data_IF_219187426430
#
_entry.id   IF_219187426430
#
_cell.length_a   1.000
_cell.length_b   1.000
_cell.length_c   1.000
_cell.angle_alpha   90.00
_cell.angle_beta   90.00
_cell.angle_gamma   90.00
#
_symmetry.space_group_name_H-M   'P 1'
#
loop_
_entity.id
_entity.type
_entity.pdbx_description
1 polymer ?
#
# COMPACT_ATOMS: atom_id res chain seq x y z
N UNK A 1 -13.21 -10.02 2.08
CA UNK A 1 -11.52 -9.90 1.54
C UNK A 1 -11.06 -8.51 1.82
N UNK A 2 -9.71 -8.81 2.92
CA UNK A 2 -9.32 -7.96 3.51
C UNK A 2 -7.82 -7.36 2.50
N UNK A 3 -7.85 -5.89 2.18
CA UNK A 3 -6.79 -5.44 1.48
C UNK A 3 -6.48 -4.24 2.09
N UNK A 4 -4.97 -4.15 2.36
CA UNK A 4 -4.11 -2.76 2.50
C UNK A 4 -3.83 -1.76 1.68
N UNK A 5 -3.85 -1.08 1.47
CA UNK A 5 -2.89 0.36 1.53
C UNK A 5 -2.17 0.81 2.07
N UNK A 6 -0.85 0.87 1.73
CA UNK A 6 0.31 1.99 2.74
C UNK A 6 0.79 3.00 1.69
N UNK A 7 0.43 4.37 1.92
CA UNK A 7 0.55 5.46 0.93
C UNK A 7 0.58 6.86 1.51
N UNK A 8 -0.27 7.93 1.44
CA UNK A 8 -0.12 9.23 1.84
C UNK A 8 -1.75 9.46 2.41
N UNK A 9 -2.54 8.73 2.62
CA UNK A 9 -3.72 8.59 3.07
C UNK A 9 -4.99 8.42 1.67
N UNK A 10 -6.05 8.85 1.93
CA UNK A 10 -7.07 8.72 1.30
C UNK A 10 -7.85 9.86 1.33
N UNK A 11 -8.32 10.75 -0.04
CA UNK A 11 -9.45 11.78 0.09
C UNK A 11 -10.93 10.90 0.96
N UNK A 12 -11.45 11.89 1.48
CA UNK A 12 -12.81 12.00 2.43
C UNK A 12 -13.66 12.24 1.04
N UNK A 13 -13.35 12.85 0.59
CA UNK A 13 -14.20 13.33 -1.02
C UNK A 13 -14.72 12.36 -1.92
N UNK A 14 -13.72 11.64 -2.36
CA UNK A 14 -13.37 10.64 -3.39
C UNK A 14 -14.35 9.50 -2.49
N UNK A 15 -14.26 8.78 -1.06
CA UNK A 15 -15.10 8.06 -0.25
C UNK A 15 -16.80 8.33 -0.46
N UNK A 16 -16.83 9.91 -0.31
CA UNK A 16 -18.25 10.05 -0.09
C UNK A 16 -18.74 10.19 -1.64
N UNK A 17 -18.19 10.29 -2.58
CA UNK A 17 -18.66 10.85 -4.11
C UNK A 17 -18.32 9.33 -5.06
N UNK A 18 -17.55 8.11 -4.77
CA UNK A 18 -17.91 6.64 -5.10
C UNK A 18 -18.13 6.19 -3.96
N UNK A 19 -18.77 6.15 -2.99
CA UNK A 19 -19.39 4.89 -2.23
C UNK A 19 -18.43 4.26 -0.95
N UNK A 20 -17.25 4.52 -1.18
CA UNK A 20 -15.91 3.71 -0.67
C UNK A 20 -16.17 3.43 0.71
N UNK A 21 -16.51 2.51 1.80
CA UNK A 21 -15.61 2.61 2.96
C UNK A 21 -14.66 1.74 3.36
N UNK A 22 -14.17 2.27 4.52
CA UNK A 22 -13.03 1.87 4.83
C UNK A 22 -13.64 0.67 6.13
N UNK A 23 -12.74 -0.31 6.62
CA UNK A 23 -13.42 -0.88 7.63
C UNK A 23 -12.38 -0.84 8.70
N UNK A 24 -10.68 -0.20 8.50
CA UNK A 24 -9.78 0.50 8.85
C UNK A 24 -9.06 1.40 8.66
N UNK A 25 -8.57 2.58 9.12
CA UNK A 25 -7.24 3.44 9.05
C UNK A 25 -6.52 3.21 9.95
N UNK A 26 -5.10 3.71 9.95
CA UNK A 26 -4.39 4.16 11.10
C UNK A 26 -3.18 5.22 9.93
N UNK A 27 -3.07 6.32 10.90
CA UNK A 27 -2.04 6.95 10.50
C UNK A 27 -0.44 7.20 11.43
N UNK A 28 0.45 6.91 10.98
CA UNK A 28 1.82 6.68 11.15
C UNK A 28 2.88 8.35 10.58
N UNK A 29 3.54 8.84 11.74
CA UNK A 29 3.93 9.77 12.03
C UNK A 29 5.31 10.09 12.80
N UNK A 30 6.30 10.96 12.27
CA UNK A 30 7.52 10.43 13.35
C UNK A 30 7.56 12.05 13.91
N UNK A 31 7.38 13.10 15.00
CA UNK A 31 7.42 13.44 15.16
C UNK A 31 9.08 14.18 15.54
N UNK A 32 9.83 14.82 14.52
CA UNK A 32 11.09 14.84 14.60
C UNK A 32 11.73 16.10 15.86
N UNK A 33 11.04 16.67 16.33
CA UNK A 33 11.63 17.21 17.45
C UNK A 33 12.06 16.75 18.63
N UNK A 34 10.72 15.49 19.16
CA UNK A 34 10.46 14.62 20.03
C UNK A 34 11.32 13.59 19.77
N UNK A 35 12.07 13.17 18.86
CA UNK A 35 11.87 11.84 18.14
C UNK A 35 11.18 10.79 18.74
N UNK A 36 9.55 11.28 18.41
CA UNK A 36 8.66 9.65 18.67
C UNK A 36 7.88 9.95 17.67
N UNK A 37 7.73 8.31 17.49
CA UNK A 37 6.68 7.60 16.46
C UNK A 37 5.34 8.05 17.25
N UNK A 38 4.45 8.64 16.04
CA UNK A 38 3.01 8.28 16.85
C UNK A 38 2.22 7.85 16.24
N UNK A 39 1.46 7.19 16.62
CA UNK A 39 0.11 6.39 15.64
C UNK A 39 -1.00 6.48 16.19
N UNK A 40 -1.94 6.20 15.15
CA UNK A 40 -3.23 6.55 15.80
C UNK A 40 -3.88 5.81 14.88
N UNK A 41 -4.76 4.65 15.38
CA UNK A 41 -5.79 3.58 14.71
C UNK A 41 -6.82 4.26 14.78
N UNK A 42 -7.52 4.48 13.70
CA UNK A 42 -9.52 5.08 14.07
C UNK A 42 -10.30 3.71 13.55
N UNK A 43 -11.06 3.93 14.96
CA UNK A 43 -12.04 3.00 14.83
C UNK A 43 -13.42 3.13 12.99
N UNK A 44 -14.30 2.14 13.62
CA UNK A 44 -15.13 2.09 12.27
C UNK A 44 -16.28 2.82 12.15
N UNK A 45 -16.62 3.52 13.41
CA UNK A 45 -17.44 4.75 13.55
C UNK A 45 -16.97 5.76 13.39
N UNK A 46 -15.28 6.38 13.68
CA UNK A 46 -14.43 7.70 13.61
C UNK A 46 -14.59 7.86 11.41
N UNK A 47 -14.27 6.43 11.11
CA UNK A 47 -14.44 6.48 9.60
C UNK A 47 -15.65 6.93 9.03
N UNK A 48 -16.70 6.30 9.94
CA UNK A 48 -18.20 6.80 8.85
C UNK A 48 -18.34 7.87 9.23
N UNK A 49 -18.23 8.56 10.78
CA UNK A 49 -18.63 10.04 10.84
C UNK A 49 -17.36 10.69 9.66
N UNK A 50 -16.20 10.97 9.66
CA UNK A 50 -15.55 11.12 8.92
C UNK A 50 -16.05 11.05 7.48
N UNK A 51 -16.28 10.09 6.90
CA UNK A 51 -16.85 9.69 5.25
C UNK A 51 -18.48 10.43 5.95
N UNK A 52 -19.17 10.77 6.66
CA UNK A 52 -20.28 11.22 6.67
C UNK A 52 -20.23 12.97 7.28
N UNK A 53 -19.21 13.66 7.21
CA UNK A 53 -18.99 15.05 7.68
C UNK A 53 -19.02 15.52 9.00
N UNK A 54 -19.35 14.36 9.90
CA UNK A 54 -19.65 14.70 11.23
C UNK A 54 -18.23 14.73 12.18
N UNK A 55 -16.90 14.25 11.42
CA UNK A 55 -15.88 14.39 11.91
C UNK A 55 -14.86 14.69 10.97
N UNK A 56 -13.48 15.33 11.29
CA UNK A 56 -12.55 15.76 10.92
C UNK A 56 -11.41 14.95 11.20
N UNK A 57 -10.95 13.84 10.30
CA UNK A 57 -9.11 12.81 10.47
C UNK A 57 -8.33 13.90 9.66
N UNK A 58 -8.30 14.71 9.73
CA UNK A 58 -6.68 15.36 9.31
C UNK A 58 -5.67 14.37 8.68
N UNK A 59 -5.36 13.46 9.99
CA UNK A 59 -4.24 12.95 9.58
C UNK A 59 -4.53 11.89 9.21
N UNK A 60 -5.29 11.57 8.62
CA UNK A 60 -5.65 10.49 7.14
C UNK A 60 -6.26 11.12 6.01
N UNK A 61 -6.13 12.50 5.60
CA UNK A 61 -7.05 13.03 4.52
C UNK A 61 -5.44 12.82 3.49
N UNK A 62 -5.43 12.84 2.32
CA UNK A 62 -4.75 12.77 1.63
C UNK A 62 -4.54 13.95 0.87
N UNK A 63 -3.41 14.95 1.88
CA UNK A 63 -3.05 16.04 1.17
C UNK A 63 -2.19 15.96 -0.20
N UNK A 64 -1.61 15.01 -1.00
CA UNK A 64 -0.90 15.15 -1.90
C UNK A 64 -1.60 14.51 -3.02
N UNK A 65 -2.73 13.75 -2.33
CA UNK A 65 -3.21 12.91 -3.92
C UNK A 65 -3.55 11.37 -4.10
N UNK A 66 -1.64 10.82 -3.89
CA UNK A 66 -1.11 9.61 -4.20
C UNK A 66 -1.85 8.71 -3.77
N UNK A 67 -1.70 8.58 -2.66
CA UNK A 67 -2.20 7.01 -2.08
C UNK A 67 -4.37 6.99 -2.37
N UNK A 68 -5.18 8.21 -2.53
CA UNK A 68 -6.40 8.67 -3.41
C UNK A 68 -5.78 8.18 -4.77
N UNK A 69 -5.19 8.28 -5.40
CA UNK A 69 -4.67 7.73 -6.94
C UNK A 69 -4.72 6.17 -6.82
N UNK A 70 -3.41 5.74 -6.27
CA UNK A 70 -3.77 4.16 -5.47
C UNK A 70 -4.61 3.47 -5.15
N UNK A 71 -5.88 3.94 -4.64
CA UNK A 71 -6.78 3.56 -4.20
C UNK A 71 -7.79 3.25 -5.21
N UNK A 72 -7.93 4.41 -5.77
CA UNK A 72 -9.05 4.51 -6.91
C UNK A 72 -8.57 3.41 -7.86
N UNK A 73 -7.41 3.30 -7.99
CA UNK A 73 -7.22 2.06 -9.38
C UNK A 73 -7.34 0.83 -9.05
N UNK A 74 -7.28 0.64 -7.60
CA UNK A 74 -7.63 -0.47 -6.92
C UNK A 74 -9.30 -0.72 -6.59
N UNK A 75 -9.98 0.09 -6.64
CA UNK A 75 -11.48 -0.05 -6.73
C UNK A 75 -12.16 0.27 -8.14
N UNK A 76 -11.34 0.46 -8.83
CA UNK A 76 -12.13 0.86 -10.43
C UNK A 76 -11.72 -0.55 -10.87
N UNK A 77 -10.78 -1.10 -10.86
CA UNK A 77 -10.52 -2.62 -11.65
C UNK A 77 -10.45 -3.40 -10.97
N UNK A 78 -11.01 -3.35 -9.63
CA UNK A 78 -10.85 -4.73 -9.26
C UNK A 78 -12.36 -4.97 -9.32
N UNK A 79 -12.93 -6.09 -8.64
CA UNK A 79 -14.04 -6.78 -9.05
C UNK A 79 -15.31 -5.22 -7.85
N UNK A 80 -16.67 -5.21 -8.63
CA UNK A 80 -17.47 -4.46 -7.97
C UNK A 80 -17.95 -4.92 -6.35
N UNK A 81 -17.87 -4.49 -5.26
CA UNK A 81 -17.76 -4.64 -4.46
C UNK A 81 -19.28 -4.43 -2.84
N UNK A 82 -19.26 -5.95 -3.06
CA UNK A 82 -19.87 -5.83 -1.85
C UNK A 82 -18.95 -6.31 -0.53
N UNK A 83 -17.92 -7.48 -1.37
CA UNK A 83 -17.04 -8.37 -0.50
C UNK A 83 -15.46 -8.28 0.18
N UNK A 84 -14.99 -6.59 -0.34
CA UNK A 84 -13.83 -6.48 0.04
C UNK A 84 -14.18 -5.00 1.32
N UNK A 85 -12.83 -5.58 2.32
CA UNK A 85 -12.71 -4.52 3.26
C UNK A 85 -11.47 -4.01 2.97
N UNK A 86 -11.81 -2.26 3.28
CA UNK A 86 -10.68 -1.59 2.82
C UNK A 86 -9.83 -0.94 4.13
N UNK A 87 -8.37 -1.21 4.17
CA UNK A 87 -7.63 -0.96 5.20
C UNK A 87 -6.38 0.74 4.64
N UNK A 88 -6.70 1.11 5.15
CA UNK A 88 -5.45 2.25 4.62
C UNK A 88 -4.40 3.04 6.09
N UNK A 89 -3.38 1.95 5.73
CA UNK A 89 -2.12 3.05 6.43
C UNK A 89 -1.79 4.13 5.69
N UNK A 90 -1.46 5.31 6.48
CA UNK A 90 -1.27 6.75 5.69
C UNK A 90 0.43 7.11 6.90
N UNK A 91 1.65 6.70 5.63
CA UNK A 91 3.08 6.51 6.25
C UNK A 91 3.86 8.16 5.44
N UNK A 92 3.02 8.02 4.26
CA UNK A 92 3.43 9.75 4.04
C UNK A 92 2.56 11.13 3.56
N UNK A 93 3.67 12.28 3.82
CA UNK A 93 3.05 13.22 4.17
C UNK A 93 2.63 14.18 2.74
N UNK A 94 1.79 15.48 2.90
CA UNK A 94 1.52 15.84 1.85
C UNK A 94 2.81 16.15 0.80
N UNK A 95 3.90 16.07 1.18
CA UNK A 95 4.84 16.22 0.18
C UNK A 95 5.63 14.88 -0.30
N UNK A 96 4.73 13.77 -0.13
CA UNK A 96 5.50 12.38 -0.11
C UNK A 96 6.74 11.87 0.49
N UNK A 97 6.96 12.77 1.70
CA UNK A 97 8.42 12.04 2.55
C UNK A 97 7.46 11.15 3.80
N UNK A 98 7.95 10.26 4.00
CA UNK A 98 7.77 9.52 5.18
C UNK A 98 9.29 8.81 6.17
N UNK A 99 8.83 9.03 7.32
CA UNK A 99 10.09 7.68 8.02
C UNK A 99 9.89 6.69 8.31
N UNK A 100 10.84 5.44 7.64
CA UNK A 100 10.85 4.51 7.06
C UNK A 100 10.58 3.59 8.84
N UNK A 101 10.36 4.21 10.32
CA UNK A 101 9.80 3.76 10.81
C UNK A 101 8.52 3.51 10.79
N UNK A 102 7.99 4.78 10.48
CA UNK A 102 6.42 4.73 10.06
C UNK A 102 5.97 3.30 9.32
N UNK A 103 6.75 3.17 8.13
CA UNK A 103 6.33 2.25 7.36
C UNK A 103 6.79 0.54 8.22
N UNK A 104 7.76 0.64 8.98
CA UNK A 104 7.89 -0.40 9.29
C UNK A 104 6.80 -1.03 10.45
N UNK A 105 6.24 0.37 11.44
CA UNK A 105 5.07 0.02 12.30
C UNK A 105 3.61 0.41 11.20
N UNK A 106 3.48 0.09 10.44
CA UNK A 106 2.33 0.05 9.65
C UNK A 106 1.98 -0.81 9.19
N UNK A 107 3.20 -1.74 8.96
CA UNK A 107 3.41 -3.15 8.53
C UNK A 107 3.27 -3.75 9.85
N UNK A 108 3.63 -3.40 10.90
CA UNK A 108 3.31 -4.62 12.57
C UNK A 108 1.60 -4.23 12.86
N UNK A 109 1.34 -3.13 12.79
CA UNK A 109 -0.33 -2.76 12.56
C UNK A 109 -0.60 -3.66 11.46
N UNK A 110 -0.81 -3.86 10.76
CA UNK A 110 -1.42 -4.50 9.78
C UNK A 110 -0.92 -6.09 9.82
N UNK A 111 0.24 -6.60 10.27
CA UNK A 111 0.70 -7.85 10.64
C UNK A 111 -0.21 -8.44 12.05
N UNK A 112 -0.20 -7.61 12.98
CA UNK A 112 -0.47 -7.94 14.05
C UNK A 112 -2.08 -7.82 14.57
N UNK A 113 -2.81 -7.40 13.57
CA UNK A 113 -4.07 -6.88 14.09
C UNK A 113 -4.92 -6.76 13.06
N UNK A 114 -4.50 -6.13 11.76
CA UNK A 114 -5.28 -6.39 10.60
C UNK A 114 -5.36 -7.54 9.94
N UNK A 115 -4.35 -8.41 9.56
CA UNK A 115 -3.84 -9.20 8.41
C UNK A 115 -4.65 -9.75 7.62
N UNK A 116 -4.63 -8.46 6.51
CA UNK A 116 -4.79 -8.61 5.59
C UNK A 116 -4.66 -10.05 4.51
N UNK A 117 -5.54 -10.09 3.74
CA UNK A 117 -4.77 -11.11 2.65
C UNK A 117 -4.04 -10.25 1.44
N UNK A 118 -4.28 -9.12 1.51
CA UNK A 118 -3.10 -8.40 0.03
C UNK A 118 -2.90 -7.22 0.80
N UNK A 119 -1.55 -7.00 0.83
CA UNK A 119 -1.10 -5.32 0.87
C UNK A 119 -0.56 -5.09 0.18
N UNK A 120 -0.84 -3.93 -0.62
CA UNK A 120 -0.54 -3.16 -1.45
C UNK A 120 0.68 -1.65 -1.23
N UNK A 121 1.63 -1.83 -1.44
CA UNK A 121 3.12 -0.58 -1.09
C UNK A 121 3.56 0.02 -2.17
N UNK A 122 2.48 1.43 -2.31
CA UNK A 122 3.46 2.01 -3.33
C UNK A 122 4.50 3.21 -3.00
N UNK A 123 5.05 2.17 -2.29
CA UNK A 123 6.34 3.74 -1.77
C UNK A 123 7.55 2.49 -1.19
N UNK A 124 8.97 3.08 -0.97
CA UNK A 124 9.92 2.29 -0.63
C UNK A 124 11.00 3.30 -0.14
N UNK A 125 12.00 2.83 0.51
CA UNK A 125 12.87 3.15 1.30
C UNK A 125 14.62 3.06 0.95
N UNK A 126 15.24 3.50 0.78
CA UNK A 126 16.83 3.13 0.81
C UNK A 126 17.75 2.81 2.45
N UNK A 127 16.87 3.04 3.04
CA UNK A 127 17.12 3.15 4.45
C UNK A 127 17.91 1.54 4.89
N UNK A 128 18.67 0.91 4.81
CA UNK A 128 19.43 -0.70 4.68
C UNK A 128 19.27 -1.02 6.22
N UNK A 129 19.07 0.20 7.06
CA UNK A 129 18.81 -0.23 8.32
C UNK A 129 18.01 -1.36 8.96
N UNK A 130 16.60 -1.45 7.59
CA UNK A 130 15.32 -1.68 8.18
C UNK A 130 15.39 -3.31 7.28
N UNK A 131 16.48 -3.09 6.64
CA UNK A 131 16.29 -4.63 5.76
C UNK A 131 15.79 -6.33 6.43
N UNK A 132 16.62 -6.23 7.81
CA UNK A 132 16.04 -7.34 8.97
C UNK A 132 15.16 -6.90 9.56
N UNK A 133 14.65 -5.84 10.22
CA UNK A 133 12.88 -5.75 10.64
C UNK A 133 12.31 -5.71 9.93
N UNK A 134 12.20 -5.55 8.52
CA UNK A 134 11.37 -5.39 7.81
C UNK A 134 11.04 -7.15 6.87
N UNK A 135 11.84 -7.59 6.67
CA UNK A 135 12.28 -8.80 6.48
C UNK A 135 11.32 -9.76 7.41
N UNK A 136 11.36 -9.42 8.94
CA UNK A 136 11.01 -10.17 9.88
C UNK A 136 9.52 -9.91 9.95
N UNK A 137 8.98 -8.68 9.51
CA UNK A 137 7.18 -8.52 9.30
C UNK A 137 7.27 -9.02 8.96
N UNK A 138 7.53 -9.20 7.53
CA UNK A 138 6.94 -9.33 5.95
C UNK A 138 7.47 -10.72 6.13
N UNK A 139 7.96 -11.54 6.33
CA UNK A 139 8.20 -13.17 6.38
C UNK A 139 6.77 -13.31 7.22
N UNK A 140 6.51 -12.63 8.73
CA UNK A 140 5.25 -13.12 9.23
C UNK A 140 3.90 -12.94 8.86
N UNK A 141 3.91 -11.62 8.34
CA UNK A 141 2.64 -11.68 7.03
C UNK A 141 2.69 -12.47 6.37
N UNK A 142 3.64 -12.96 5.76
CA UNK A 142 3.40 -14.06 4.85
C UNK A 142 2.89 -15.62 4.82
N UNK A 143 3.56 -15.72 6.41
CA UNK A 143 3.23 -16.81 6.87
C UNK A 143 1.77 -16.49 7.43
N UNK A 144 1.06 -15.59 7.77
CA UNK A 144 -0.46 -15.70 7.71
C UNK A 144 -1.11 -15.68 6.54
N UNK A 145 -0.52 -16.10 5.23
CA UNK A 145 -1.34 -16.03 3.93
C UNK A 145 -1.38 -14.78 3.47
N UNK A 146 -0.65 -13.71 3.85
CA UNK A 146 -1.06 -12.45 3.49
C UNK A 146 0.30 -12.33 1.76
N UNK A 147 -0.35 -11.93 1.08
CA UNK A 147 0.38 -11.28 -0.38
C UNK A 147 0.85 -10.38 0.09
N UNK A 148 2.01 -9.45 0.31
CA UNK A 148 2.87 -8.93 -0.45
C UNK A 148 3.19 -8.42 -0.87
N UNK A 149 2.78 -7.02 -1.94
CA UNK A 149 3.15 -6.14 -3.43
C UNK A 149 3.21 -5.00 -3.21
N UNK A 150 4.63 -4.88 -3.71
CA UNK A 150 5.15 -3.42 -3.46
C UNK A 150 5.87 -2.86 -4.66
N UNK A 151 5.76 -1.82 -5.09
CA UNK A 151 6.35 -0.93 -6.67
C UNK A 151 8.24 -0.94 -6.41
N UNK A 152 8.73 -1.33 -7.22
CA UNK A 152 9.48 -0.94 -7.83
C UNK A 152 10.08 0.81 -7.72
N UNK A 153 11.08 0.88 -7.51
CA UNK A 153 11.98 2.24 -7.58
C UNK A 153 12.98 1.81 -8.94
N UNK A 154 12.99 3.55 -9.39
CA UNK A 154 14.08 3.43 -10.06
C UNK A 154 15.79 2.78 -9.76
N UNK A 155 15.57 3.27 -8.77
CA UNK A 155 16.71 2.81 -7.76
C UNK A 155 16.32 1.27 -6.77
N UNK A 156 17.54 0.15 -6.81
CA UNK A 156 17.21 -0.85 -5.65
C UNK A 156 16.75 -0.04 -4.05
N UNK A 157 15.43 -0.47 -3.73
CA UNK A 157 14.97 0.27 -2.36
C UNK A 157 14.20 -1.27 -1.35
N UNK A 158 14.08 -1.03 -0.47
CA UNK A 158 13.32 -1.92 0.71
C UNK A 158 11.96 -1.18 0.61
N UNK A 159 10.68 -1.99 0.59
CA UNK A 159 10.38 -3.92 0.73
C UNK A 159 10.97 -4.41 -0.40
N UNK A 160 11.01 -3.77 -1.74
CA UNK A 160 10.98 -4.43 -3.06
C UNK A 160 12.02 -5.34 -3.02
N UNK A 161 12.41 -6.27 -3.83
CA UNK A 161 13.23 -6.97 -3.80
C UNK A 161 13.54 -7.95 -2.79
N UNK A 162 12.95 -7.81 -1.70
CA UNK A 162 12.60 -8.97 -0.39
C UNK A 162 12.02 -10.65 -1.00
N UNK A 163 12.79 -11.49 -0.89
CA UNK A 163 12.08 -12.52 -1.00
C UNK A 163 10.70 -13.25 0.04
N UNK A 164 10.09 -12.06 0.82
CA UNK A 164 8.74 -12.00 0.87
C UNK A 164 7.63 -11.37 0.09
N UNK A 165 8.02 -10.70 -1.06
CA UNK A 165 7.60 -9.50 -1.56
C UNK A 165 6.95 -10.04 -3.11
N UNK A 166 6.42 -9.68 -3.56
CA UNK A 166 6.29 -9.43 -5.04
C UNK A 166 6.36 -8.00 -5.58
N UNK A 167 7.38 -7.99 -6.25
CA UNK A 167 8.06 -6.61 -6.64
C UNK A 167 7.34 -6.12 -8.32
N UNK A 168 6.72 -5.17 -8.21
CA UNK A 168 5.87 -4.79 -9.30
C UNK A 168 6.66 -3.77 -9.68
N UNK A 169 6.89 -3.38 -11.03
CA UNK A 169 7.67 -2.38 -11.82
C UNK A 169 6.36 -2.04 -13.21
N UNK A 170 7.02 -0.61 -13.57
CA UNK A 170 6.08 -0.43 -14.66
C UNK A 170 7.23 -0.63 -15.72
N UNK A 171 7.43 -1.13 -17.42
CA UNK A 171 7.80 -1.04 -18.04
C UNK A 171 9.22 0.23 -18.40
N UNK A 172 8.92 1.19 -17.91
CA UNK A 172 10.14 2.51 -17.91
C UNK A 172 11.33 2.06 -16.28
N UNK A 173 10.12 1.93 -15.66
CA UNK A 173 11.13 1.54 -14.22
C UNK A 173 12.06 0.10 -14.24
N UNK A 174 11.31 -0.45 -15.51
CA UNK A 174 11.95 -1.99 -15.40
C UNK A 174 13.45 -2.39 -16.34
N UNK A 175 13.29 -0.95 -17.21
CA UNK A 175 14.32 -1.16 -18.19
C UNK A 175 15.77 0.30 -17.48
N UNK A 176 15.56 0.79 -16.75
CA UNK A 176 15.91 1.75 -16.02
C UNK A 176 16.64 0.97 -15.03
N UNK A 177 16.53 -0.61 -14.60
CA UNK A 177 17.01 -1.12 -13.62
C UNK A 177 17.79 -1.97 -14.19
N UNK A 178 17.56 -2.38 -15.43
CA UNK A 178 18.50 -3.32 -16.29
C UNK A 178 18.82 -4.72 -15.61
N UNK A 179 18.41 -5.01 -14.62
CA UNK A 179 18.74 -6.48 -13.71
C UNK A 179 17.12 -6.89 -13.47
N UNK A 180 16.19 -7.47 -14.29
CA UNK A 180 14.96 -7.77 -13.84
C UNK A 180 14.28 -8.57 -12.83
N UNK A 181 15.77 -9.61 -12.33
CA UNK A 181 15.93 -10.34 -11.15
C UNK A 181 15.26 -10.34 -10.13
N UNK A 182 15.43 -9.44 -9.79
CA UNK A 182 14.43 -8.64 -8.46
C UNK A 182 12.48 -8.40 -8.70
N UNK A 183 12.37 -8.36 -10.01
CA UNK A 183 10.87 -7.83 -9.97
C UNK A 183 10.39 -9.03 -10.86
N UNK A 184 9.33 -9.25 -9.93
CA UNK A 184 8.13 -10.88 -10.01
C UNK A 184 7.42 -10.07 -11.44
N UNK A 185 7.18 -9.22 -11.60
CA UNK A 185 5.83 -8.09 -12.34
C UNK A 185 6.53 -6.86 -13.00
N UNK A 186 5.74 -7.24 -14.11
CA UNK A 186 5.82 -5.84 -15.24
C UNK A 186 4.73 -5.64 -15.68
N UNK A 187 4.19 -4.85 -15.36
CA UNK A 187 2.93 -3.61 -16.26
C UNK A 187 3.18 -3.40 -17.32
N UNK A 188 2.69 -3.45 -18.59
CA UNK A 188 3.07 -3.20 -19.82
C UNK A 188 2.04 -1.89 -20.31
N UNK A 189 0.90 -2.41 -19.93
CA UNK A 189 -0.07 -0.79 -20.06
C UNK A 189 0.48 0.59 -19.93
N UNK A 190 0.27 1.35 -21.11
CA UNK A 190 1.08 2.53 -20.91
C UNK A 190 0.14 3.74 -20.28
N UNK A 191 -0.81 3.78 -19.75
CA UNK A 191 -1.94 4.46 -18.70
C UNK A 191 -2.47 3.67 -18.14
N UNK A 192 -3.30 4.42 -17.25
CA UNK A 192 -3.91 3.93 -16.43
C UNK A 192 -5.39 4.31 -16.06
N UNK A 193 -6.75 4.58 -15.74
CA UNK A 193 -7.28 5.12 -15.14
C UNK A 193 -7.18 5.18 -13.82
N UNK A 194 -7.20 6.57 -13.22
CA UNK A 194 -7.42 6.62 -11.63
C UNK A 194 -7.80 7.81 -11.34
N UNK A 195 -8.44 7.88 -9.91
CA UNK A 195 -8.74 9.50 -9.58
C UNK A 195 -8.08 10.77 -8.86
N UNK A 196 -7.55 11.77 -9.34
CA UNK A 196 -6.92 12.35 -9.08
C UNK A 196 -7.61 14.25 -9.20
N UNK A 197 -7.47 15.00 -8.13
CA UNK A 197 -7.94 15.90 -8.48
C UNK A 197 -9.39 16.76 -8.37
N UNK A 198 -9.80 15.30 -7.94
CA UNK A 198 -11.19 15.39 -7.97
C UNK A 198 -12.06 14.63 -8.81
N UNK A 199 -11.36 14.53 -9.98
CA UNK A 199 -11.92 13.95 -11.59
C UNK A 199 -11.34 12.59 -11.54
N UNK A 200 -11.84 11.79 -12.26
CA UNK A 200 -11.34 10.90 -13.14
C UNK A 200 -10.20 10.83 -14.43
N UNK A 201 -9.47 10.24 -14.55
CA UNK A 201 -8.39 10.79 -15.47
C UNK A 201 -7.30 9.54 -16.03
N UNK A 202 -6.95 9.34 -17.24
CA UNK A 202 -5.52 8.82 -17.30
C UNK A 202 -4.92 9.35 -17.15
N UNK A 203 -3.65 8.22 -16.44
CA UNK A 203 -2.64 9.27 -16.61
C UNK A 203 -1.18 7.89 -16.75
N UNK A 204 -0.12 8.58 -17.10
CA UNK A 204 1.09 7.59 -17.76
C UNK A 204 0.95 6.69 -16.71
N UNK A 205 1.63 5.49 -16.79
CA UNK A 205 2.00 4.53 -15.48
C UNK A 205 3.04 4.66 -15.20
N UNK A 206 3.51 4.37 -13.53
CA UNK A 206 4.17 4.65 -12.88
C UNK A 206 4.55 3.49 -11.84
N UNK A 207 5.33 2.68 -11.64
CA UNK A 207 5.26 1.56 -10.59
C UNK A 207 4.61 1.56 -9.23
N UNK A 208 4.25 2.68 -8.87
CA UNK A 208 3.06 2.92 -7.85
C UNK A 208 1.61 2.57 -8.23
N UNK A 209 1.31 2.96 -9.52
CA UNK A 209 0.13 2.41 -10.31
C UNK A 209 0.09 1.02 -10.82
N UNK A 210 2.10 0.73 -11.39
CA UNK A 210 1.39 -0.94 -11.68
C UNK A 210 1.15 -1.82 -10.40
N UNK A 211 1.99 -1.40 -9.63
CA UNK A 211 1.55 -2.08 -8.26
C UNK A 211 0.06 -2.19 -7.63
N UNK A 212 -0.51 -1.20 -8.00
CA UNK A 212 -2.61 -0.84 -7.65
C UNK A 212 -3.00 -1.35 -8.59
N UNK A 213 -3.01 -1.62 -9.76
CA UNK A 213 -3.67 -2.12 -10.91
C UNK A 213 -3.01 -3.67 -11.03
N UNK A 214 -1.84 -4.57 -10.37
CA UNK A 214 -1.58 -6.03 -10.56
C UNK A 214 -2.26 -6.38 -9.66
N UNK A 215 -2.44 -5.64 -8.28
CA UNK A 215 -3.10 -6.65 -7.12
C UNK A 215 -4.88 -6.03 -7.19
N UNK A 216 -5.02 -5.13 -8.13
CA UNK A 216 -6.50 -5.21 -8.99
C UNK A 216 -6.75 -6.73 -9.54
N UNK A 217 -5.98 -6.82 -10.76
CA UNK A 217 -6.35 -7.93 -11.21
C UNK A 217 -5.77 -9.14 -10.08
N UNK A 218 -4.93 -9.58 -9.06
CA UNK A 218 -5.43 -10.41 -8.12
C UNK A 218 -6.74 -10.33 -7.58
N UNK A 219 -7.47 -9.08 -7.35
CA UNK A 219 -9.00 -9.32 -6.85
C UNK A 219 -9.62 -9.50 -7.44
N UNK A 220 -9.56 -9.51 -8.87
CA UNK A 220 -10.98 -9.90 -9.77
C UNK A 220 -10.50 -10.83 -10.61
N UNK A 221 -9.32 -11.71 -10.65
CA UNK A 221 -8.80 -12.80 -11.20
C UNK A 221 -8.06 -14.00 -10.28
N UNK A 222 -7.51 -13.59 -9.34
CA UNK A 222 -7.44 -14.45 -8.08
C UNK A 222 -5.96 -14.35 -8.40
N UNK A 223 -4.69 -14.53 -7.24
CA UNK A 223 -3.71 -14.52 -7.05
C UNK A 223 -2.91 -15.80 -8.14
N UNK A 224 -1.87 -15.03 -8.23
CA UNK A 224 -0.81 -16.22 -8.94
C UNK A 224 -0.16 -17.28 -8.39
N UNK A 225 -0.03 -18.47 -8.41
CA UNK A 225 0.77 -19.13 -7.16
C UNK A 225 1.98 -18.64 -6.91
N UNK A 226 2.55 -18.27 -8.21
CA UNK A 226 4.28 -17.73 -7.63
C UNK A 226 4.35 -16.57 -6.76
N UNK A 227 3.12 -15.88 -6.66
CA UNK A 227 2.98 -14.05 -5.69
C UNK A 227 2.88 -14.80 -4.08
N UNK A 228 2.48 -16.17 -4.34
CA UNK A 228 2.38 -16.78 -2.75
C UNK A 228 3.53 -17.24 -2.65
N UNK A 229 4.36 -16.29 -1.79
CA UNK A 229 5.82 -16.72 -1.16
C UNK A 229 5.53 -17.62 -0.04
N UNK A 230 6.73 -19.03 -0.48
CA UNK A 230 6.64 -19.61 0.64
C UNK A 230 7.82 -19.17 1.97
N UNK A 231 7.51 -19.09 3.08
CA UNK A 231 8.13 -18.60 4.22
C UNK A 231 8.78 -19.73 4.68
N UNK A 232 10.64 -18.95 4.60
CA UNK A 232 11.69 -19.97 5.19
C UNK A 232 10.70 -20.71 6.29
N UNK A 233 11.83 -22.26 6.70
CA UNK A 233 11.19 -22.34 8.17
C UNK A 233 11.65 -21.18 9.43
N UNK A 234 10.63 -21.31 10.14
CA UNK A 234 11.10 -20.52 11.29
C UNK A 234 12.01 -20.66 11.83
N UNK A 235 13.30 -19.90 12.11
CA UNK A 235 14.32 -19.85 12.87
C UNK A 235 14.08 -20.30 14.06
N UNK A 236 14.57 -21.40 14.40
CA UNK A 236 14.40 -22.79 16.31
C UNK A 236 15.16 -21.21 16.87
N UNK A 237 14.24 -20.82 17.75
CA UNK A 237 14.54 -20.21 18.69
C UNK A 237 15.19 -20.44 20.20
#
# INVERSE_FOLDING_TARGET
>A
MKIAVVDSGVSVGFLREHGGRLAGAASFTLDRATRRLESRVHSREELEAWRGGDAVLADLEDTHGHGTSVLSILMDAGPPVPDVEWYVARVLDGTMRGDSLCLLEALEWLTNEVRPEVINLSLGTVVRALEAPLTEVLWRAVRQGTVVVCAAGPMPGLPAGLGAVVTVADTKTAQLLGRTDTVDHIEHAPTVRLYAAGAWCERPMTSSYACALAVARVLREGCPPDWRRKAPAAPVR
#
